data_IF_074435839606
#
_entry.id   IF_074435839606
#
_cell.length_a   1.000
_cell.length_b   1.000
_cell.length_c   1.000
_cell.angle_alpha   90.00
_cell.angle_beta   90.00
_cell.angle_gamma   90.00
#
_symmetry.space_group_name_H-M   'P 1'
#
loop_
_entity.id
_entity.type
_entity.pdbx_description
1 polymer ?
#
# COMPACT_ATOMS: atom_id res chain seq x y z
N UNK A 1 7.87 45.30 -12.19
CA UNK A 1 8.50 44.03 -11.84
C UNK A 1 7.46 44.00 -10.23
N UNK A 2 6.32 43.23 -10.39
CA UNK A 2 5.65 42.64 -9.49
C UNK A 2 4.56 41.70 -9.91
N UNK A 3 4.94 40.69 -10.95
CA UNK A 3 4.32 40.07 -11.39
C UNK A 3 5.31 38.57 -11.43
N UNK A 4 6.50 38.25 -11.29
CA UNK A 4 7.39 37.54 -10.77
C UNK A 4 6.94 36.95 -9.26
N UNK A 5 6.75 37.67 -8.51
CA UNK A 5 6.56 37.19 -6.69
C UNK A 5 5.28 36.57 -7.08
N UNK A 6 4.12 36.95 -7.39
CA UNK A 6 3.32 35.93 -7.80
C UNK A 6 3.45 34.41 -7.89
N UNK A 7 4.17 34.18 -9.35
CA UNK A 7 4.52 32.95 -9.94
C UNK A 7 5.05 31.99 -9.03
N UNK A 8 6.04 32.41 -7.94
CA UNK A 8 5.92 31.41 -6.95
C UNK A 8 5.51 31.17 -5.53
N UNK A 9 4.56 32.41 -5.96
CA UNK A 9 3.33 31.95 -4.40
C UNK A 9 2.44 31.12 -4.66
N UNK A 10 1.99 30.92 -5.72
CA UNK A 10 0.99 29.74 -5.94
C UNK A 10 1.61 28.24 -5.75
N UNK A 11 2.96 27.63 -6.28
CA UNK A 11 3.79 26.60 -6.28
C UNK A 11 3.85 26.41 -5.01
N UNK A 12 4.33 27.50 -3.92
CA UNK A 12 4.75 27.54 -2.49
C UNK A 12 3.31 26.77 -1.71
N UNK A 13 2.63 27.24 -2.03
CA UNK A 13 1.02 27.43 -1.64
C UNK A 13 0.60 25.85 -1.43
N UNK A 14 0.92 25.47 -3.09
CA UNK A 14 0.48 24.41 -2.99
C UNK A 14 1.34 23.24 -2.42
N UNK A 15 2.19 23.60 -2.24
CA UNK A 15 3.80 22.63 -1.33
C UNK A 15 2.95 22.15 -0.36
N UNK A 16 2.94 23.52 0.14
CA UNK A 16 2.06 23.98 1.91
C UNK A 16 0.67 23.04 2.17
N UNK A 17 0.08 23.33 0.91
CA UNK A 17 -1.94 22.46 0.94
C UNK A 17 -1.13 20.79 0.89
N UNK A 18 -0.46 20.39 0.19
CA UNK A 18 -0.44 18.83 0.26
C UNK A 18 0.64 18.61 1.52
N UNK A 19 1.57 19.48 2.21
CA UNK A 19 2.15 19.12 3.65
C UNK A 19 0.90 18.65 4.36
N UNK A 20 -0.01 20.00 4.41
CA UNK A 20 -1.30 19.72 5.21
C UNK A 20 -2.14 18.25 5.37
N UNK A 21 -2.16 17.99 4.10
CA UNK A 21 -2.84 16.73 3.38
C UNK A 21 -2.35 15.70 4.03
N UNK A 22 -0.72 15.72 3.92
CA UNK A 22 -0.10 14.38 4.25
C UNK A 22 -0.31 14.29 5.55
N UNK A 23 -0.24 15.44 6.54
CA UNK A 23 0.09 15.56 8.05
C UNK A 23 -1.18 15.38 8.45
N UNK A 24 -2.69 15.08 7.93
CA UNK A 24 -3.93 14.98 8.25
C UNK A 24 -4.91 13.52 7.86
N UNK A 25 -3.61 12.98 6.64
CA UNK A 25 -4.53 11.85 6.18
C UNK A 25 -3.52 10.23 6.81
N UNK A 26 -4.63 9.48 7.01
CA UNK A 26 -4.44 8.09 7.22
C UNK A 26 -3.05 8.00 7.19
N UNK A 27 -2.11 7.11 8.20
CA UNK A 27 -0.65 6.57 8.27
C UNK A 27 -1.26 5.74 7.48
N UNK A 28 0.33 4.69 6.30
CA UNK A 28 -0.14 3.84 5.68
C UNK A 28 1.44 2.27 5.99
N UNK A 29 1.12 1.28 5.96
CA UNK A 29 2.29 0.51 6.07
C UNK A 29 2.17 -0.32 4.79
N UNK A 30 3.30 -0.59 4.00
CA UNK A 30 3.57 -1.29 2.97
C UNK A 30 4.37 -2.51 3.23
N UNK A 31 4.05 -3.65 2.65
CA UNK A 31 4.85 -4.98 2.90
C UNK A 31 4.62 -5.80 4.14
N UNK A 32 3.31 -6.00 4.36
CA UNK A 32 3.02 -5.98 5.47
C UNK A 32 2.95 -8.03 5.40
N UNK A 33 3.66 -8.80 5.64
CA UNK A 33 3.59 -10.24 5.52
C UNK A 33 4.14 -11.02 6.70
N UNK A 34 3.45 -12.18 7.08
CA UNK A 34 4.49 -12.81 7.95
C UNK A 34 6.23 -13.27 7.72
N UNK A 35 6.45 -13.23 6.41
CA UNK A 35 7.86 -13.23 5.50
C UNK A 35 8.87 -12.48 6.17
N UNK A 36 8.15 -10.90 6.74
CA UNK A 36 8.60 -9.64 6.64
C UNK A 36 9.06 -9.19 7.93
N UNK A 37 9.96 -9.43 8.61
CA UNK A 37 9.84 -8.68 10.03
C UNK A 37 9.30 -7.54 9.65
N UNK A 38 8.53 -6.44 10.98
CA UNK A 38 7.96 -5.28 10.34
C UNK A 38 7.84 -5.01 11.88
N UNK A 39 9.18 -4.08 12.70
CA UNK A 39 8.92 -3.33 13.98
C UNK A 39 8.18 -1.80 13.50
N UNK A 40 8.09 -1.60 12.32
CA UNK A 40 7.42 -0.48 11.89
C UNK A 40 6.26 -0.09 12.53
N UNK A 41 4.92 -1.62 12.50
CA UNK A 41 3.84 -1.34 12.51
C UNK A 41 3.73 -0.73 14.31
N UNK A 42 4.75 -0.96 15.20
CA UNK A 42 4.71 -0.70 16.65
C UNK A 42 5.32 0.89 16.29
N UNK A 43 6.00 0.85 16.07
CA UNK A 43 7.21 2.59 15.59
C UNK A 43 6.18 3.58 15.29
N UNK A 44 5.37 3.17 14.22
CA UNK A 44 4.23 4.34 13.49
C UNK A 44 3.00 4.19 13.63
N UNK A 45 2.48 3.30 14.62
CA UNK A 45 1.00 2.40 14.74
C UNK A 45 0.14 3.16 13.19
N UNK A 46 0.51 2.51 12.37
CA UNK A 46 -0.73 3.27 10.79
C UNK A 46 -1.88 2.66 11.02
N UNK A 47 -2.85 3.68 9.65
CA UNK A 47 -4.35 3.36 9.82
C UNK A 47 -4.66 2.09 9.48
N UNK A 48 -3.57 2.25 8.06
CA UNK A 48 -3.83 0.90 6.51
C UNK A 48 -2.81 0.10 6.80
N UNK A 49 -2.89 -1.08 6.97
CA UNK A 49 -1.93 -2.33 6.52
C UNK A 49 -2.26 -2.53 5.20
N UNK A 50 -1.46 -2.84 4.09
CA UNK A 50 -1.34 -2.89 2.99
C UNK A 50 -0.52 -4.51 2.97
N UNK A 51 -1.45 -5.71 2.79
CA UNK A 51 -0.78 -6.52 3.23
C UNK A 51 -0.54 -7.41 1.54
N UNK A 52 0.23 -8.46 1.46
CA UNK A 52 1.10 -9.36 0.60
C UNK A 52 0.23 -10.79 1.04
N UNK A 53 -0.36 -11.47 0.32
CA UNK A 53 -1.00 -12.64 0.80
C UNK A 53 -0.37 -13.96 0.59
N UNK A 54 0.64 -13.57 -0.61
CA UNK A 54 1.17 -14.84 -1.46
C UNK A 54 2.98 -14.84 -0.96
N UNK A 55 3.75 -13.86 0.23
CA UNK A 55 4.87 -13.76 -0.17
C UNK A 55 6.00 -14.76 -0.11
N UNK A 56 6.59 -14.96 -0.97
CA UNK A 56 7.77 -16.06 -1.25
C UNK A 56 6.98 -17.44 -1.55
N UNK A 57 6.16 -17.58 -1.69
CA UNK A 57 5.05 -18.85 -1.67
C UNK A 57 4.42 -19.27 -0.50
N UNK A 58 4.42 -18.44 0.29
CA UNK A 58 3.91 -18.57 2.13
C UNK A 58 2.74 -17.96 1.79
N UNK A 59 1.25 -18.49 1.06
CA UNK A 59 0.21 -17.76 1.84
C UNK A 59 -0.31 -17.49 3.12
N UNK A 60 -0.96 -16.70 3.61
CA UNK A 60 -1.19 -15.87 5.00
C UNK A 60 -2.13 -16.65 5.46
N UNK A 61 -2.43 -17.70 4.67
CA UNK A 61 -4.19 -17.96 5.45
C UNK A 61 -3.58 -19.65 5.80
N UNK A 62 -2.55 -19.89 5.84
CA UNK A 62 -1.60 -20.79 6.79
C UNK A 62 -1.25 -20.66 8.16
N UNK A 63 -1.23 -19.12 7.99
CA UNK A 63 -0.48 -18.44 9.48
C UNK A 63 -1.98 -18.16 9.90
N UNK A 64 -2.62 -18.69 11.11
CA UNK A 64 -3.49 -18.11 11.56
C UNK A 64 -3.44 -17.59 13.02
N UNK A 65 -2.72 -17.67 13.45
CA UNK A 65 -1.89 -16.99 14.38
C UNK A 65 -1.30 -15.84 14.19
N UNK A 66 -0.93 -15.34 12.85
CA UNK A 66 -0.73 -14.20 12.23
C UNK A 66 -2.12 -13.26 11.80
N UNK A 67 -2.59 -14.33 11.12
CA UNK A 67 -4.21 -13.75 10.75
C UNK A 67 -4.86 -12.71 11.86
N UNK A 68 -5.21 -13.41 12.80
CA UNK A 68 -5.63 -13.07 14.40
C UNK A 68 -5.24 -11.81 14.70
N UNK A 69 -3.70 -12.16 14.89
CA UNK A 69 -2.76 -11.00 15.45
C UNK A 69 -3.15 -9.78 14.32
N UNK A 70 -3.04 -9.77 13.23
CA UNK A 70 -3.25 -8.60 12.25
C UNK A 70 -4.69 -7.96 12.18
N UNK A 71 -5.82 -9.43 12.40
CA UNK A 71 -7.01 -8.41 12.61
C UNK A 71 -7.35 -8.30 14.30
N UNK A 72 -6.92 -8.50 15.27
CA UNK A 72 -6.66 -7.84 16.61
C UNK A 72 -6.31 -6.44 17.30
N UNK A 73 -5.50 -5.81 15.64
CA UNK A 73 -4.84 -4.48 15.54
C UNK A 73 -6.17 -3.47 15.13
N UNK A 74 -7.51 -4.19 14.48
CA UNK A 74 -8.65 -3.10 14.25
C UNK A 74 -8.19 -1.86 12.87
N UNK A 75 -7.17 -2.16 12.29
CA UNK A 75 -6.83 -1.74 11.34
C UNK A 75 -7.41 -1.79 10.09
N UNK A 76 -7.22 -0.89 9.26
CA UNK A 76 -7.97 -1.27 7.95
C UNK A 76 -6.82 -1.60 7.04
N UNK A 77 -7.33 -2.80 6.37
CA UNK A 77 -6.79 -3.80 5.55
C UNK A 77 -7.31 -4.08 3.91
N UNK A 78 -5.90 -3.71 2.98
CA UNK A 78 -6.30 -3.76 2.17
C UNK A 78 -5.01 -5.04 1.47
N UNK A 79 -5.24 -5.20 0.22
CA UNK A 79 -3.94 -6.03 -0.60
C UNK A 79 -2.62 -5.12 -1.40
N UNK A 80 -1.90 -5.71 -1.33
CA UNK A 80 -0.11 -5.45 -1.79
C UNK A 80 0.12 -6.01 -2.78
N UNK A 81 -0.53 -6.31 -3.82
CA UNK A 81 -0.05 -7.68 -4.94
C UNK A 81 -0.24 -8.89 -4.44
N UNK A 82 0.20 -9.72 -4.74
CA UNK A 82 0.09 -11.02 -4.58
C UNK A 82 1.17 -11.82 -3.87
N UNK A 83 2.21 -11.84 -4.68
CA UNK A 83 3.58 -12.32 -4.14
C UNK A 83 4.60 -11.02 -3.90
N UNK A 84 4.32 -10.41 -4.10
CA UNK A 84 5.50 -9.01 -4.11
C UNK A 84 6.36 -9.06 -4.99
N UNK A 85 6.42 -9.21 -6.23
CA UNK A 85 7.49 -9.01 -7.66
C UNK A 85 7.28 -7.61 -7.70
N UNK A 86 8.74 -7.42 -8.39
CA UNK A 86 8.80 -5.88 -8.47
C UNK A 86 7.63 -5.38 -9.82
N UNK A 87 7.33 -6.12 -11.00
CA UNK A 87 7.17 -6.67 -12.07
C UNK A 87 6.01 -7.40 -12.13
N UNK A 88 5.33 -7.60 -11.05
CA UNK A 88 4.16 -7.94 -10.47
C UNK A 88 2.75 -7.92 -11.95
N UNK A 89 2.38 -6.76 -11.82
CA UNK A 89 1.45 -6.14 -12.25
C UNK A 89 1.51 -5.61 -13.51
N UNK A 90 3.13 -4.76 -14.50
CA UNK A 90 3.50 -4.35 -14.87
C UNK A 90 4.06 -5.66 -16.43
N UNK A 91 3.58 -6.79 -16.09
CA UNK A 91 3.45 -7.65 -17.33
C UNK A 91 1.96 -8.52 -17.00
N UNK A 92 1.79 -9.50 -18.87
CA UNK A 92 0.34 -9.73 -18.19
C UNK A 92 -0.01 -10.77 -16.92
N UNK A 93 -0.61 -10.91 -16.10
CA UNK A 93 -0.83 -11.40 -15.12
C UNK A 93 -1.87 -12.36 -15.77
N UNK A 94 -2.26 -13.32 -15.13
CA UNK A 94 -3.63 -14.29 -15.12
C UNK A 94 -4.88 -13.78 -14.45
N UNK A 95 -5.78 -13.86 -14.25
CA UNK A 95 -7.11 -13.49 -13.63
C UNK A 95 -7.00 -14.47 -12.16
N UNK A 96 -6.64 -15.64 -12.76
CA UNK A 96 -6.93 -16.87 -12.20
C UNK A 96 -6.02 -16.55 -10.55
N UNK A 97 -4.43 -15.79 -11.48
CA UNK A 97 -3.44 -15.56 -10.04
C UNK A 97 -4.51 -14.58 -9.40
N UNK A 98 -4.01 -13.27 -9.61
CA UNK A 98 -5.41 -12.43 -8.75
C UNK A 98 -6.39 -12.68 -8.08
N UNK A 99 -6.84 -13.45 -8.33
CA UNK A 99 -8.05 -14.16 -7.71
C UNK A 99 -7.64 -15.06 -6.58
N UNK A 100 -6.53 -16.70 -6.19
CA UNK A 100 -5.49 -17.00 -5.55
C UNK A 100 -5.85 -16.09 -4.63
N UNK A 101 -5.08 -15.07 -5.14
CA UNK A 101 -4.07 -13.55 -3.59
C UNK A 101 -5.64 -13.14 -3.49
N UNK A 102 -6.57 -13.00 -3.81
CA UNK A 102 -7.87 -12.30 -3.21
C UNK A 102 -8.52 -13.68 -2.08
N UNK A 103 -8.43 -15.06 -2.88
CA UNK A 103 -9.12 -15.75 -2.14
C UNK A 103 -7.82 -16.62 -0.90
N UNK A 104 -6.67 -16.36 -0.56
CA UNK A 104 -5.83 -16.18 0.57
C UNK A 104 -5.65 -15.17 1.50
N UNK A 105 -5.75 -13.92 0.98
CA UNK A 105 -6.70 -12.54 2.19
C UNK A 105 -8.06 -12.98 2.55
N UNK A 106 -9.05 -13.61 1.99
CA UNK A 106 -10.16 -13.87 2.49
C UNK A 106 -10.28 -15.52 3.10
N UNK A 107 -9.43 -16.12 3.18
CA UNK A 107 -9.66 -17.32 4.01
C UNK A 107 -8.51 -16.45 5.19
N UNK A 108 -7.36 -15.71 5.43
CA UNK A 108 -6.55 -15.30 6.83
C UNK A 108 -7.71 -14.27 7.07
N UNK A 109 -8.45 -13.28 6.72
CA UNK A 109 -9.53 -12.36 7.20
C UNK A 109 -10.52 -11.98 6.83
N UNK A 110 -11.28 -13.57 6.42
CA UNK A 110 -12.71 -14.19 6.73
C UNK A 110 -13.57 -12.73 5.61
N UNK A 111 -13.05 -12.19 4.81
CA UNK A 111 -13.77 -11.11 3.97
C UNK A 111 -12.97 -10.69 2.53
N UNK A 112 -13.34 -10.86 1.67
CA UNK A 112 -12.42 -10.17 0.22
C UNK A 112 -12.13 -8.74 0.29
N UNK A 113 -11.05 -8.79 -0.26
CA UNK A 113 -10.18 -7.22 0.01
C UNK A 113 -11.13 -6.14 -1.17
N UNK A 114 -10.90 -5.00 -0.51
CA UNK A 114 -11.76 -3.69 -0.87
C UNK A 114 -10.98 -3.05 -1.53
N UNK A 115 -9.53 -3.10 -1.18
CA UNK A 115 -8.68 -2.02 -1.88
C UNK A 115 -7.49 -2.79 -2.27
N UNK A 116 -6.83 -2.03 -2.94
CA UNK A 116 -5.89 -2.92 -3.94
C UNK A 116 -4.40 -1.94 -4.64
N UNK A 117 -3.28 -2.13 -3.60
CA UNK A 117 -2.30 -1.56 -3.93
C UNK A 117 -1.19 -2.09 -4.84
N UNK A 118 -0.90 -1.68 -6.31
CA UNK A 118 0.76 -2.62 -6.64
C UNK A 118 1.73 -2.08 -6.11
N UNK A 119 2.79 -3.45 -6.15
CA UNK A 119 3.64 -3.16 -5.82
C UNK A 119 4.86 -2.21 -6.09
N UNK A 120 5.31 -1.20 -5.56
CA UNK A 120 6.47 -0.07 -6.17
C UNK A 120 5.35 1.19 -6.92
N UNK A 121 3.62 0.83 -6.89
CA UNK A 121 3.12 1.34 -7.72
C UNK A 121 3.30 1.51 -9.43
N UNK A 122 3.69 0.08 -9.46
CA UNK A 122 3.72 -0.49 -10.60
C UNK A 122 2.59 -1.00 -11.65
N UNK A 123 2.31 -0.61 -12.58
CA UNK A 123 0.79 -1.47 -13.13
C UNK A 123 0.20 -1.43 -14.26
N UNK A 124 0.03 -2.09 -15.25
CA UNK A 124 -0.14 -1.69 -16.68
C UNK A 124 -1.29 -1.49 -17.09
N UNK A 125 -2.05 -0.43 -18.07
CA UNK A 125 -3.80 -0.22 -18.26
C UNK A 125 -4.65 -1.55 -18.22
N UNK A 126 -4.12 -2.41 -18.51
CA UNK A 126 -4.30 -3.50 -19.04
C UNK A 126 -4.63 -4.31 -17.66
N UNK A 127 -3.65 -4.31 -16.62
CA UNK A 127 -3.73 -4.86 -15.47
C UNK A 127 -4.44 -3.81 -14.33
N UNK A 128 -4.58 -2.91 -14.70
CA UNK A 128 -5.18 -1.55 -13.84
C UNK A 128 -6.91 -2.57 -13.86
N UNK A 129 -7.27 -2.66 -15.83
CA UNK A 129 -8.60 -3.02 -15.74
C UNK A 129 -8.84 -4.16 -15.05
N UNK A 130 -8.14 -5.22 -14.95
CA UNK A 130 -8.34 -6.66 -14.05
C UNK A 130 -8.07 -6.28 -13.24
N UNK A 131 -7.64 -5.65 -12.03
CA UNK A 131 -7.92 -5.13 -10.61
C UNK A 131 -9.09 -4.54 -10.82
N UNK A 132 -9.67 -3.35 -11.01
CA UNK A 132 -11.22 -2.56 -10.86
C UNK A 132 -12.29 -3.41 -11.55
N UNK A 133 -11.95 -4.83 -12.27
CA UNK A 133 -13.25 -5.63 -12.34
C UNK A 133 -13.37 -6.85 -11.64
N UNK A 134 -12.46 -6.42 -10.31
CA UNK A 134 -13.08 -7.22 -8.98
C UNK A 134 -13.88 -6.34 -8.00
N UNK A 135 -13.72 -5.02 -8.59
CA UNK A 135 -14.71 -4.35 -7.35
C UNK A 135 -13.49 -3.73 -6.58
N UNK A 136 -12.47 -3.77 -6.18
CA UNK A 136 -11.54 -2.76 -5.58
C UNK A 136 -11.03 -1.84 -5.67
N UNK A 137 -10.99 -1.04 -4.90
CA UNK A 137 -10.55 0.55 -5.37
C UNK A 137 -8.63 0.61 -5.43
N UNK A 138 -8.58 0.91 -6.45
CA UNK A 138 -6.72 1.00 -6.56
C UNK A 138 -6.19 2.33 -6.12
N UNK A 139 -5.28 1.95 -5.43
CA UNK A 139 -4.55 3.29 -4.72
C UNK A 139 -2.98 2.95 -5.62
N UNK A 140 -2.97 4.26 -6.69
CA UNK A 140 -1.58 4.51 -6.94
C UNK A 140 -1.22 5.54 -6.76
N UNK A 141 -0.10 6.44 -7.54
CA UNK A 141 0.37 7.43 -7.23
C UNK A 141 0.14 8.50 -6.22
N UNK A 142 -1.31 8.87 -6.57
CA UNK A 142 -2.19 9.83 -5.90
C UNK A 142 -2.06 9.76 -4.42
N UNK A 143 -2.30 8.21 -4.04
CA UNK A 143 -2.48 7.86 -2.56
C UNK A 143 -0.91 8.14 -1.67
N UNK A 144 0.20 7.93 -2.34
CA UNK A 144 1.45 8.10 -2.02
C UNK A 144 2.04 9.30 -1.60
N UNK A 145 1.63 10.37 -2.75
CA UNK A 145 1.71 11.84 -2.59
C UNK A 145 0.92 12.56 -1.74
N UNK A 146 -0.07 11.77 -1.57
CA UNK A 146 -0.91 12.74 0.38
C UNK A 146 -1.06 11.82 1.20
N UNK A 147 -0.49 11.10 1.58
CA UNK A 147 -0.02 9.41 2.44
C UNK A 147 1.17 9.40 3.12
N UNK A 148 1.61 9.08 3.97
CA UNK A 148 2.92 8.76 4.76
C UNK A 148 2.41 7.59 5.08
N UNK A 149 3.34 6.99 3.70
CA UNK A 149 3.21 5.59 3.24
C UNK A 149 4.54 4.94 3.57
N UNK A 150 4.75 3.94 5.19
CA UNK A 150 5.83 3.11 5.64
C UNK A 150 6.33 2.10 5.23
N UNK A 151 7.21 1.42 4.85
CA UNK A 151 7.68 -0.21 4.59
C UNK A 151 8.03 -0.97 5.60
N UNK A 152 7.86 -2.25 5.62
CA UNK A 152 7.80 -3.33 6.43
C UNK A 152 9.80 -2.94 5.98
N UNK A 153 10.74 -3.35 7.05
CA UNK A 153 12.21 -3.56 6.71
C UNK A 153 13.07 -2.68 6.44
N UNK A 154 12.18 -1.57 5.92
CA UNK A 154 12.78 -0.17 5.62
C UNK A 154 13.70 -0.52 4.37
N UNK A 155 13.70 -1.11 3.34
CA UNK A 155 14.47 -1.99 2.64
C UNK A 155 14.28 -1.00 1.04
N UNK A 156 13.70 -0.02 1.08
CA UNK A 156 13.00 0.87 0.27
C UNK A 156 13.80 1.69 0.06
N UNK A 157 13.64 2.65 -1.08
CA UNK A 157 14.03 4.03 -0.99
C UNK A 157 12.15 4.99 -1.49
N UNK A 158 11.98 6.15 -0.73
CA UNK A 158 12.99 6.60 0.71
C UNK A 158 12.46 5.86 1.40
N UNK A 159 13.45 5.91 2.85
CA UNK A 159 14.10 5.36 3.92
C UNK A 159 12.23 5.74 4.52
N UNK A 160 12.06 5.33 5.73
CA UNK A 160 10.89 5.74 6.67
C UNK A 160 10.84 6.87 7.16
N UNK A 161 12.32 7.05 7.43
CA UNK A 161 12.97 8.10 8.26
C UNK A 161 12.38 9.47 7.71
N UNK A 162 12.61 9.20 6.14
CA UNK A 162 12.39 10.50 5.52
C UNK A 162 10.72 10.74 5.41
N UNK A 163 9.82 9.49 4.66
CA UNK A 163 9.01 9.61 4.81
C UNK A 163 7.79 10.29 6.25
N UNK A 164 8.72 10.05 7.38
CA UNK A 164 8.19 10.73 8.63
C UNK A 164 8.24 12.23 8.62
N UNK A 165 9.54 12.91 8.59
CA UNK A 165 9.75 14.78 7.66
C UNK A 165 8.68 15.00 6.76
N UNK A 166 8.75 14.11 5.66
CA UNK A 166 7.51 14.89 4.64
C UNK A 166 6.74 14.18 4.43
#
# INVERSE_FOLDING_TARGET
MKRVHLFWIIPLLLIFILLWIRLLSPTELDDVTPGISCPELEIYNPNILWVIPNFENNPIEKNEKWCEEILSLNKTIGMHGIHHTYEEFNNEIKKEDLEEGMNEFKGCFGYSPTMFKPPQLKISPEEEEVVLNTGMDLKGMFNQVTHKVYHCNDSTIPKNKWIKIF
#
